data_IF_616781702159
#
_entry.id   IF_616781702159
#
_cell.length_a   1.000
_cell.length_b   1.000
_cell.length_c   1.000
_cell.angle_alpha   90.00
_cell.angle_beta   90.00
_cell.angle_gamma   90.00
#
_symmetry.space_group_name_H-M   'P 1'
#
loop_
_entity.id
_entity.type
_entity.pdbx_description
1 polymer ?
#
# COMPACT_ATOMS: atom_id res chain seq x y z
N UNK A 1 6.14 11.68 53.75
CA UNK A 1 7.04 11.27 52.49
C UNK A 1 6.36 10.28 51.73
N UNK A 2 6.13 10.55 50.57
CA UNK A 2 5.46 9.84 49.87
C UNK A 2 6.26 8.41 48.43
N UNK A 3 6.12 7.59 48.81
CA UNK A 3 7.12 6.89 47.97
C UNK A 3 7.29 7.14 46.77
N UNK A 4 8.69 7.16 46.63
CA UNK A 4 9.11 7.05 44.77
C UNK A 4 9.46 5.53 44.71
N UNK A 5 8.86 4.94 44.04
CA UNK A 5 9.48 3.69 44.02
C UNK A 5 8.53 3.32 42.69
N UNK A 6 8.11 3.57 41.89
CA UNK A 6 7.30 2.98 40.66
C UNK A 6 7.41 3.60 39.54
N UNK A 7 8.23 4.33 38.96
CA UNK A 7 8.56 4.92 37.60
C UNK A 7 7.97 6.12 37.16
N UNK A 8 6.89 6.73 37.90
CA UNK A 8 6.22 7.62 37.57
C UNK A 8 6.51 9.34 37.58
N UNK A 9 8.03 9.00 37.42
CA UNK A 9 8.71 10.22 36.82
C UNK A 9 8.72 9.93 35.09
N UNK A 10 8.24 8.96 34.68
CA UNK A 10 8.32 9.32 33.51
C UNK A 10 6.44 8.96 32.92
N UNK A 11 5.77 9.37 33.61
CA UNK A 11 4.58 9.56 33.47
C UNK A 11 4.33 11.31 33.65
N UNK A 12 5.58 12.08 34.09
CA UNK A 12 5.57 13.62 33.75
C UNK A 12 5.49 14.01 32.47
N UNK A 13 4.02 14.50 31.80
CA UNK A 13 4.31 14.81 30.46
C UNK A 13 5.82 16.12 30.22
N UNK A 14 6.48 16.11 28.85
CA UNK A 14 7.58 16.93 29.36
C UNK A 14 7.01 18.33 29.30
N UNK A 15 8.08 18.92 30.29
CA UNK A 15 7.33 20.38 30.39
C UNK A 15 7.41 21.24 29.22
N UNK A 16 6.33 21.17 28.14
CA UNK A 16 6.66 22.00 26.79
C UNK A 16 6.40 23.81 27.05
N UNK A 17 7.58 23.62 27.15
CA UNK A 17 8.27 25.13 26.92
C UNK A 17 7.78 26.00 25.71
N UNK A 18 7.13 27.09 25.79
CA UNK A 18 6.76 27.71 24.35
C UNK A 18 7.83 27.47 23.45
N UNK A 19 7.32 27.39 21.88
CA UNK A 19 8.37 27.88 21.42
C UNK A 19 9.26 29.16 21.06
N UNK A 20 8.86 29.87 21.79
CA UNK A 20 9.84 31.43 21.77
C UNK A 20 10.87 31.29 22.99
N UNK A 21 11.00 30.53 23.59
CA UNK A 21 11.86 30.64 24.50
C UNK A 21 13.18 29.19 24.64
N UNK A 22 13.47 28.72 23.43
CA UNK A 22 13.57 27.42 23.68
C UNK A 22 15.36 27.87 22.21
N UNK A 23 16.82 27.15 22.72
CA UNK A 23 17.49 27.69 22.51
C UNK A 23 17.63 26.45 20.87
N UNK A 24 18.41 26.78 19.92
CA UNK A 24 18.70 26.41 18.56
C UNK A 24 18.62 25.06 18.76
N UNK A 25 19.27 23.94 19.84
CA UNK A 25 19.15 23.01 20.19
C UNK A 25 18.05 22.37 20.68
N UNK A 26 17.82 22.39 21.85
CA UNK A 26 16.31 22.52 21.75
C UNK A 26 15.47 22.16 20.85
N UNK A 27 14.86 23.46 20.05
CA UNK A 27 14.21 23.34 19.30
C UNK A 27 14.53 22.11 17.91
N UNK A 28 15.86 21.94 17.73
CA UNK A 28 16.06 20.41 17.43
C UNK A 28 15.85 19.00 17.33
N UNK A 29 15.55 18.86 19.01
CA UNK A 29 15.37 18.21 19.73
C UNK A 29 13.61 17.96 19.77
N UNK A 30 13.02 19.00 19.84
CA UNK A 30 11.40 19.05 19.91
C UNK A 30 11.27 18.63 18.20
N UNK A 31 12.01 19.33 17.10
CA UNK A 31 12.10 19.02 16.07
C UNK A 31 11.96 17.14 15.75
N UNK A 32 12.61 17.17 16.34
CA UNK A 32 13.14 15.21 15.93
C UNK A 32 12.09 14.64 16.83
N UNK A 33 11.17 14.66 18.05
CA UNK A 33 10.07 14.08 18.64
C UNK A 33 8.68 14.63 18.37
N UNK A 34 8.64 15.65 17.34
CA UNK A 34 7.73 15.96 16.15
C UNK A 34 7.86 14.71 15.38
N UNK A 35 8.67 14.89 14.65
CA UNK A 35 9.07 13.80 13.55
C UNK A 35 8.96 12.31 13.51
N UNK A 36 9.51 12.11 15.05
CA UNK A 36 8.94 10.87 15.68
C UNK A 36 7.67 10.52 16.14
N UNK A 37 7.20 11.14 16.59
CA UNK A 37 5.43 11.25 17.28
C UNK A 37 4.66 11.10 15.53
N UNK A 38 5.32 11.91 14.75
CA UNK A 38 4.46 11.36 13.13
C UNK A 38 4.92 10.23 12.75
N UNK A 39 5.72 9.80 12.52
CA UNK A 39 6.53 9.19 11.89
C UNK A 39 5.65 7.71 12.54
N UNK A 40 5.76 7.61 13.78
CA UNK A 40 4.89 6.37 14.59
C UNK A 40 3.63 6.38 14.72
N UNK A 41 2.59 7.87 14.58
CA UNK A 41 1.36 7.86 14.48
C UNK A 41 0.87 7.13 13.25
N UNK A 42 -0.61 6.69 12.92
CA UNK A 42 -1.31 6.09 12.08
C UNK A 42 -1.47 6.96 10.50
N UNK A 43 -1.30 8.42 10.71
CA UNK A 43 -1.25 8.76 9.62
C UNK A 43 0.03 9.08 8.52
N UNK A 44 1.09 8.96 9.66
CA UNK A 44 2.39 8.92 9.48
C UNK A 44 2.79 7.52 8.75
N UNK A 45 2.67 6.48 9.21
CA UNK A 45 2.44 5.02 8.86
C UNK A 45 1.71 4.89 7.42
N UNK A 46 -0.05 5.27 7.42
CA UNK A 46 -0.22 5.50 5.87
C UNK A 46 0.54 6.31 4.60
N UNK A 47 0.89 7.06 5.17
CA UNK A 47 1.56 7.68 3.84
C UNK A 47 2.59 7.38 3.75
N UNK A 48 3.64 6.75 4.83
CA UNK A 48 4.75 6.19 4.29
C UNK A 48 4.57 4.87 3.31
N UNK A 49 3.70 3.88 3.79
CA UNK A 49 3.75 2.97 3.41
C UNK A 49 2.48 3.46 1.50
N UNK A 50 2.07 4.20 1.74
CA UNK A 50 1.53 5.14 0.30
C UNK A 50 2.08 5.33 -0.75
N UNK A 51 3.35 5.97 -0.43
CA UNK A 51 4.55 6.18 -0.82
C UNK A 51 5.52 5.09 -1.48
N UNK A 52 5.62 4.46 -0.68
CA UNK A 52 6.58 2.59 -0.69
C UNK A 52 5.51 2.31 -1.49
N UNK A 53 4.46 1.85 -1.19
CA UNK A 53 3.10 1.55 -2.51
C UNK A 53 3.08 2.04 -3.84
N UNK A 54 3.32 3.65 -3.71
CA UNK A 54 3.30 4.25 -5.58
C UNK A 54 4.40 3.69 -5.73
N UNK A 55 5.70 3.93 -5.18
CA UNK A 55 6.80 3.95 -6.02
C UNK A 55 7.35 2.37 -6.66
N UNK A 56 6.62 1.72 -5.73
CA UNK A 56 6.86 -0.21 -5.81
C UNK A 56 5.63 -0.15 -6.95
N UNK A 57 4.57 0.28 -7.55
CA UNK A 57 3.61 0.19 -7.93
C UNK A 57 3.88 0.72 -9.32
N UNK A 58 4.66 1.71 -9.35
CA UNK A 58 5.30 2.81 -10.54
C UNK A 58 6.53 1.73 -11.29
N UNK A 59 7.14 1.08 -10.82
CA UNK A 59 8.56 0.00 -11.13
C UNK A 59 7.36 -1.03 -11.87
N UNK A 60 6.80 -1.76 -11.06
CA UNK A 60 6.04 -2.63 -11.87
C UNK A 60 4.94 -2.53 -12.57
N UNK A 61 4.61 -1.49 -13.01
CA UNK A 61 3.33 -0.89 -13.88
C UNK A 61 4.33 -0.85 -15.30
N UNK A 62 5.60 0.11 -14.80
CA UNK A 62 6.58 0.62 -16.38
C UNK A 62 7.15 -1.29 -16.85
N UNK A 63 7.19 -2.38 -15.79
CA UNK A 63 7.57 -3.21 -16.64
C UNK A 63 6.26 -4.34 -17.17
N UNK A 64 5.08 -4.14 -16.34
CA UNK A 64 3.89 -4.57 -17.23
C UNK A 64 3.85 -3.60 -18.45
N UNK A 65 3.64 -2.24 -18.36
CA UNK A 65 3.98 -1.56 -20.17
C UNK A 65 4.88 -2.32 -21.17
N UNK A 66 6.10 -2.95 -20.41
CA UNK A 66 6.98 -2.75 -21.58
C UNK A 66 7.10 -4.35 -21.80
N UNK A 67 6.43 -5.07 -21.29
CA UNK A 67 6.02 -6.25 -21.95
C UNK A 67 4.61 -6.33 -22.51
N UNK A 68 4.19 -5.77 -22.22
CA UNK A 68 2.67 -5.42 -22.91
C UNK A 68 2.51 -5.10 -24.52
N UNK A 69 4.02 -4.26 -24.97
CA UNK A 69 4.32 -4.22 -26.25
C UNK A 69 4.84 -4.77 -26.79
N UNK A 70 5.96 -5.85 -26.43
CA UNK A 70 6.41 -7.16 -27.11
C UNK A 70 5.35 -8.41 -27.98
N UNK A 71 3.99 -8.10 -27.18
CA UNK A 71 2.89 -9.38 -27.50
C UNK A 71 1.81 -8.12 -28.73
N UNK A 72 1.94 -8.24 -30.08
CA UNK A 72 1.02 -7.50 -30.66
C UNK A 72 -0.38 -8.28 -30.85
N UNK A 73 -1.08 -9.08 -30.20
CA UNK A 73 -1.82 -10.19 -30.54
C UNK A 73 -2.30 -10.12 -29.54
N UNK A 74 -2.54 -9.72 -28.35
CA UNK A 74 -3.46 -10.04 -26.86
C UNK A 74 -3.39 -9.15 -26.35
N UNK A 75 -4.32 -8.19 -26.17
CA UNK A 75 -4.29 -7.12 -24.90
C UNK A 75 -5.88 -7.48 -24.71
N UNK A 76 -6.56 -8.34 -23.48
CA UNK A 76 -7.52 -7.66 -23.14
C UNK A 76 -7.00 -6.80 -22.25
N UNK A 77 -7.93 -5.57 -22.21
CA UNK A 77 -7.97 -4.20 -21.21
C UNK A 77 -8.82 -5.06 -19.89
N UNK A 78 -8.80 -4.41 -19.29
CA UNK A 78 -9.38 -5.28 -17.52
C UNK A 78 -11.03 -5.35 -17.85
N UNK A 79 -12.16 -6.52 -17.88
CA UNK A 79 -12.93 -6.53 -17.96
C UNK A 79 -14.44 -6.00 -16.89
N UNK A 80 -13.91 -4.23 -16.58
CA UNK A 80 -15.13 -4.03 -15.76
C UNK A 80 -15.74 -2.86 -16.17
N UNK A 81 -15.36 -2.31 -17.63
CA UNK A 81 -16.43 -1.82 -18.20
C UNK A 81 -17.07 -2.35 -19.49
N UNK A 82 -17.57 -3.25 -19.17
CA UNK A 82 -18.69 -3.96 -20.30
C UNK A 82 -20.31 -2.74 -20.19
N UNK A 83 -19.89 -1.62 -20.71
CA UNK A 83 -21.00 -1.09 -21.47
C UNK A 83 -20.64 -1.23 -22.99
N UNK A 84 -22.17 -2.14 -23.21
CA UNK A 84 -22.37 -2.62 -24.38
C UNK A 84 -22.15 -1.65 -25.18
N UNK A 85 -21.54 -1.89 -26.49
CA UNK A 85 -21.64 -1.68 -28.23
C UNK A 85 -20.30 -1.20 -28.79
N UNK A 86 -19.68 -2.44 -29.29
CA UNK A 86 -19.08 -2.47 -30.46
C UNK A 86 -18.80 -3.82 -30.30
N UNK A 87 -18.96 -4.80 -31.30
CA UNK A 87 -18.35 -6.61 -32.04
C UNK A 87 -17.73 -5.72 -32.86
N UNK A 88 -15.95 -6.11 -32.91
CA UNK A 88 -14.89 -5.87 -33.66
C UNK A 88 -15.43 -7.34 -34.26
N UNK A 89 -15.95 -7.66 -35.00
CA UNK A 89 -15.91 -8.83 -36.44
C UNK A 89 -14.25 -8.54 -37.15
N UNK A 90 -13.64 -9.56 -37.09
CA UNK A 90 -11.81 -9.27 -37.36
C UNK A 90 -10.73 -8.66 -36.59
N UNK A 91 -10.58 -9.62 -35.07
CA UNK A 91 -9.13 -9.93 -34.56
C UNK A 91 -8.55 -8.55 -34.17
N UNK A 92 -8.76 -7.34 -34.67
CA UNK A 92 -7.46 -6.43 -33.86
C UNK A 92 -8.42 -5.02 -33.44
N UNK A 93 -7.87 -5.12 -32.63
CA UNK A 93 -8.20 -3.62 -32.01
C UNK A 93 -7.98 -2.38 -32.27
N UNK A 94 -9.03 -1.47 -32.78
CA UNK A 94 -8.54 -0.08 -33.67
C UNK A 94 -7.22 0.48 -32.88
N UNK A 95 -7.05 0.35 -31.94
CA UNK A 95 -6.20 0.90 -31.30
C UNK A 95 -4.46 0.90 -32.05
N UNK A 96 -4.44 -0.45 -32.38
CA UNK A 96 -3.14 -0.76 -33.09
C UNK A 96 -2.90 -0.31 -34.19
N UNK A 97 -3.70 -0.44 -35.55
CA UNK A 97 -3.47 0.26 -36.62
C UNK A 97 -3.81 1.06 -36.84
N UNK A 98 -4.51 2.24 -35.48
CA UNK A 98 -3.44 3.41 -35.41
C UNK A 98 -2.67 4.41 -34.96
N UNK A 99 -1.93 3.48 -34.53
CA UNK A 99 0.26 3.85 -34.34
C UNK A 99 0.85 3.32 -35.31
N UNK A 100 0.79 2.26 -36.51
CA UNK A 100 1.44 2.15 -37.55
C UNK A 100 1.81 2.71 -38.79
N UNK A 101 0.22 3.65 -38.92
CA UNK A 101 0.34 4.97 -39.67
C UNK A 101 1.22 6.13 -39.69
N UNK A 102 1.84 6.86 -38.16
CA UNK A 102 2.06 8.02 -37.93
C UNK A 102 3.19 7.77 -38.12
N UNK A 103 4.23 9.09 -37.93
CA UNK A 103 5.43 9.22 -38.14
C UNK A 103 6.18 8.48 -36.75
N UNK A 104 7.58 8.13 -36.87
CA UNK A 104 7.88 7.38 -36.13
C UNK A 104 8.23 8.10 -35.03
N UNK A 105 8.61 9.52 -34.60
CA UNK A 105 8.34 10.53 -33.61
C UNK A 105 7.23 10.53 -32.72
N UNK A 106 6.08 10.32 -34.02
CA UNK A 106 4.86 10.66 -32.86
C UNK A 106 4.76 9.16 -32.62
N UNK A 107 4.76 7.81 -32.83
CA UNK A 107 4.67 6.78 -32.21
C UNK A 107 5.71 6.50 -31.26
N UNK A 108 6.68 6.44 -31.15
CA UNK A 108 7.84 7.04 -29.83
C UNK A 108 6.89 7.76 -28.83
N UNK A 109 6.31 8.91 -29.10
CA UNK A 109 5.34 9.77 -28.22
C UNK A 109 4.33 9.14 -27.80
N UNK A 110 3.62 8.76 -28.31
CA UNK A 110 2.51 8.01 -28.25
C UNK A 110 2.72 6.63 -27.18
N UNK A 111 3.41 5.72 -27.28
CA UNK A 111 4.06 4.63 -26.89
C UNK A 111 4.81 5.22 -25.35
N UNK A 112 5.44 6.14 -24.97
CA UNK A 112 5.95 6.92 -23.66
C UNK A 112 5.07 7.21 -23.06
N UNK A 113 3.68 7.97 -23.83
CA UNK A 113 2.80 8.08 -22.94
C UNK A 113 2.02 7.57 -22.39
N UNK A 114 1.16 6.48 -23.48
CA UNK A 114 0.63 5.62 -22.73
C UNK A 114 1.22 4.56 -21.89
N UNK A 115 2.65 3.90 -22.07
CA UNK A 115 3.80 3.29 -20.96
C UNK A 115 3.06 4.49 -19.71
N UNK A 116 3.70 5.80 -19.98
CA UNK A 116 3.52 6.72 -18.36
C UNK A 116 2.24 6.29 -17.66
N UNK A 117 1.10 6.92 -18.91
CA UNK A 117 -0.44 6.51 -18.00
C UNK A 117 -0.52 5.39 -17.05
N UNK A 118 -0.18 3.77 -18.05
CA UNK A 118 -0.68 2.40 -17.14
C UNK A 118 0.46 2.13 -15.97
N UNK A 119 1.93 3.14 -16.20
CA UNK A 119 2.43 2.69 -14.86
C UNK A 119 1.91 3.81 -13.58
N UNK A 120 1.55 4.78 -14.41
CA UNK A 120 1.01 6.19 -13.48
C UNK A 120 -0.41 5.52 -12.78
N UNK A 121 -1.37 4.39 -13.61
CA UNK A 121 -2.70 3.89 -12.74
C UNK A 121 -2.26 2.89 -11.87
N UNK A 122 -1.21 2.16 -12.41
CA UNK A 122 -0.41 1.03 -11.49
C UNK A 122 -0.02 1.79 -10.14
N UNK A 123 0.91 2.97 -10.17
CA UNK A 123 1.24 3.28 -8.89
C UNK A 123 0.15 3.95 -7.94
N UNK A 124 -0.53 4.36 -8.70
CA UNK A 124 -2.22 4.96 -8.09
C UNK A 124 -2.65 3.23 -7.26
N UNK A 125 -2.95 2.40 -7.70
CA UNK A 125 -3.54 1.59 -7.37
C UNK A 125 -2.86 0.44 -6.26
N UNK A 126 -1.68 0.56 -6.12
CA UNK A 126 -0.73 0.05 -5.31
C UNK A 126 -0.52 1.21 -4.16
N UNK A 127 -0.63 2.45 -4.52
CA UNK A 127 -0.45 3.47 -2.92
C UNK A 127 -1.52 3.54 -2.62
N UNK A 128 -2.82 3.54 -2.87
CA UNK A 128 -4.07 3.10 -2.43
C UNK A 128 -4.24 1.88 -1.54
N UNK A 129 -3.81 0.91 -2.08
CA UNK A 129 -3.29 -0.94 -1.41
C UNK A 129 -2.68 -0.28 0.05
N UNK A 130 -1.54 -0.12 -0.04
CA UNK A 130 -0.69 0.28 1.00
C UNK A 130 -1.11 1.64 1.58
N UNK A 131 -1.55 2.31 1.36
CA UNK A 131 -2.17 3.58 2.34
C UNK A 131 -3.13 2.83 3.54
N UNK A 132 -4.36 2.04 2.68
CA UNK A 132 -5.39 1.95 3.06
C UNK A 132 -4.96 0.56 4.41
N UNK A 133 -3.98 -0.64 3.85
CA UNK A 133 -3.89 -1.19 4.59
C UNK A 133 -2.99 -0.91 5.96
N UNK A 134 -2.07 -0.35 5.85
CA UNK A 134 -1.00 0.28 7.15
C UNK A 134 -2.13 0.91 7.74
N UNK A 135 -2.93 1.96 7.51
CA UNK A 135 -3.88 2.61 8.28
C UNK A 135 -4.72 1.95 8.97
N UNK A 136 -4.99 0.95 8.44
CA UNK A 136 -6.43 0.20 8.78
C UNK A 136 -5.56 -0.56 10.23
N UNK A 137 -4.65 -1.63 10.21
CA UNK A 137 -3.82 -2.16 10.61
C UNK A 137 -3.32 -1.51 11.93
N UNK A 138 -2.92 -0.23 11.60
CA UNK A 138 -2.39 0.87 12.63
C UNK A 138 -3.64 1.49 13.74
N UNK A 139 -4.98 1.44 13.12
CA UNK A 139 -6.09 1.65 13.95
C UNK A 139 -6.87 0.98 14.87
N UNK A 140 -6.76 -0.21 14.13
CA UNK A 140 -7.02 -1.58 14.79
C UNK A 140 -6.13 -1.80 15.71
N UNK A 141 -4.49 -2.11 16.00
CA UNK A 141 -3.75 -2.53 16.76
C UNK A 141 -3.97 -1.03 17.81
N UNK A 142 -3.95 0.59 17.41
CA UNK A 142 -4.47 1.49 18.27
C UNK A 142 -5.57 0.78 19.27
N UNK A 143 -6.95 0.76 18.44
CA UNK A 143 -8.44 0.02 19.45
C UNK A 143 -7.96 -0.50 20.14
N UNK A 144 -6.98 -1.80 20.26
CA UNK A 144 -7.10 -3.27 20.56
C UNK A 144 -6.04 -3.21 21.72
N UNK A 145 -4.49 -2.60 21.36
CA UNK A 145 -3.91 -2.75 22.17
C UNK A 145 -2.79 -3.89 22.26
N UNK A 146 -2.81 -4.77 21.07
CA UNK A 146 -2.67 -6.01 20.66
C UNK A 146 -1.57 -5.89 19.80
N UNK A 147 -0.56 -6.36 19.47
CA UNK A 147 -0.36 -6.98 17.76
C UNK A 147 -0.09 -8.28 17.54
N UNK A 148 -0.94 -8.93 16.91
CA UNK A 148 -1.42 -10.27 16.63
C UNK A 148 -1.85 -10.76 14.88
N UNK A 149 -1.80 -12.03 14.58
CA UNK A 149 -2.05 -12.55 13.43
C UNK A 149 -3.47 -11.55 13.02
N UNK A 150 -4.74 -11.34 14.14
CA UNK A 150 -5.90 -11.17 13.60
C UNK A 150 -5.69 -9.72 13.41
N UNK A 151 -5.13 -8.72 13.84
CA UNK A 151 -4.85 -7.68 13.13
C UNK A 151 -4.91 -7.83 11.89
N UNK A 152 -3.77 -8.07 10.97
CA UNK A 152 -3.29 -8.44 9.83
C UNK A 152 -4.76 -8.98 8.97
N UNK A 153 -4.81 -9.95 9.52
CA UNK A 153 -6.28 -11.03 8.79
C UNK A 153 -7.62 -9.43 8.38
N UNK A 154 -7.44 -8.94 10.03
CA UNK A 154 -8.89 -7.54 9.69
C UNK A 154 -8.67 -6.60 8.87
N UNK A 155 -7.06 -6.33 8.98
CA UNK A 155 -6.99 -4.80 8.23
C UNK A 155 -6.91 -5.81 6.45
N UNK A 156 -6.22 -7.02 6.25
CA UNK A 156 -6.37 -7.24 4.80
C UNK A 156 -7.54 -7.06 4.48
N UNK A 157 -9.39 -8.09 5.21
CA UNK A 157 -10.31 -8.12 5.02
C UNK A 157 -10.90 -6.81 4.37
N UNK A 158 -11.10 -5.59 5.38
CA UNK A 158 -11.08 -4.48 5.30
C UNK A 158 -10.61 -3.55 3.77
N UNK A 159 -9.42 -3.85 3.93
CA UNK A 159 -8.83 -3.18 2.68
C UNK A 159 -9.20 -3.65 1.36
N UNK A 160 -9.67 -5.44 1.29
CA UNK A 160 -9.49 -5.83 -0.29
C UNK A 160 -11.46 -5.54 -0.30
N UNK A 161 -12.18 -5.85 0.74
CA UNK A 161 -13.39 -5.24 0.57
C UNK A 161 -13.70 -3.60 0.35
N UNK A 162 -12.91 -2.78 1.15
CA UNK A 162 -12.98 -1.25 0.76
C UNK A 162 -12.32 -0.57 -1.10
N UNK A 163 -11.96 -1.91 -1.12
CA UNK A 163 -11.15 -1.71 -2.87
C UNK A 163 -12.60 -1.92 -3.78
N UNK A 164 -13.00 -3.00 -3.48
CA UNK A 164 -13.95 -3.97 -4.04
C UNK A 164 -15.32 -3.59 -3.97
N UNK A 165 -15.29 -2.53 -3.05
CA UNK A 165 -17.11 -2.00 -2.40
C UNK A 165 -17.84 -1.52 -3.85
N UNK A 166 -17.48 -1.32 -4.86
CA UNK A 166 -18.62 -0.34 -6.22
C UNK A 166 -18.78 -1.46 -6.92
N UNK A 167 -17.55 -2.73 -7.04
CA UNK A 167 -17.59 -3.77 -7.47
C UNK A 167 -19.46 -4.98 -7.25
N UNK A 168 -19.80 -4.42 -6.01
CA UNK A 168 -20.82 -4.95 -5.28
C UNK A 168 -20.59 -5.56 -3.77
N UNK A 169 -21.37 -6.44 -3.35
CA UNK A 169 -21.06 -6.80 -1.99
C UNK A 169 -20.39 -8.53 -2.16
N UNK A 170 -20.74 -9.24 -3.26
CA UNK A 170 -20.21 -10.52 -3.39
C UNK A 170 -18.79 -10.14 -3.73
N UNK A 171 -18.78 -9.07 -4.67
CA UNK A 171 -17.01 -9.02 -5.05
C UNK A 171 -16.60 -8.24 -4.04
N UNK A 172 -17.05 -7.43 -2.84
CA UNK A 172 -16.15 -7.03 -1.47
C UNK A 172 -15.84 -8.25 -0.89
N UNK A 173 -17.04 -9.02 -0.40
CA UNK A 173 -16.89 -10.28 0.32
C UNK A 173 -15.30 -11.00 -0.42
N UNK A 174 -15.42 -11.81 -1.68
CA UNK A 174 -14.61 -12.17 -2.09
C UNK A 174 -13.19 -11.58 -2.03
N UNK A 175 -13.16 -10.57 -2.71
CA UNK A 175 -11.63 -9.22 -2.35
C UNK A 175 -11.34 -9.20 -1.13
N UNK A 176 -12.65 -9.00 -0.02
CA UNK A 176 -11.80 -9.14 1.29
C UNK A 176 -11.78 -10.78 1.69
N UNK A 177 -12.08 -11.74 1.51
CA UNK A 177 -11.41 -12.98 2.24
C UNK A 177 -9.86 -13.44 1.49
N UNK A 178 -9.80 -13.07 0.06
CA UNK A 178 -8.97 -12.83 -0.44
C UNK A 178 -7.89 -12.26 -0.19
N UNK A 179 -7.92 -11.24 0.09
CA UNK A 179 -6.43 -9.88 0.86
C UNK A 179 -6.62 -10.86 2.24
N UNK A 180 -8.20 -11.14 3.19
CA UNK A 180 -7.35 -11.42 4.58
C UNK A 180 -6.55 -12.68 4.41
N UNK A 181 -7.05 -13.67 3.83
CA UNK A 181 -5.97 -14.82 3.55
C UNK A 181 -4.40 -14.45 3.24
N UNK A 182 -4.27 -13.74 2.02
CA UNK A 182 -2.87 -13.23 1.84
C UNK A 182 -2.26 -12.53 3.06
N UNK A 183 -2.77 -11.70 3.55
CA UNK A 183 -2.52 -11.00 4.78
C UNK A 183 -2.12 -12.34 5.78
N UNK A 184 -2.92 -13.08 5.93
CA UNK A 184 -2.73 -14.39 7.33
C UNK A 184 -1.52 -14.73 6.77
N UNK A 185 -1.22 -15.25 5.42
CA UNK A 185 -0.25 -15.64 4.90
C UNK A 185 1.55 -15.26 5.01
N UNK A 186 1.43 -14.23 4.79
CA UNK A 186 2.44 -13.11 4.85
C UNK A 186 3.10 -13.04 6.46
N UNK A 187 1.95 -13.11 7.08
CA UNK A 187 2.55 -12.54 8.58
C UNK A 187 2.63 -13.82 9.45
N UNK A 188 2.20 -15.05 8.57
CA UNK A 188 2.40 -16.41 9.49
C UNK A 188 4.10 -16.54 8.88
N UNK A 189 4.12 -15.82 7.56
CA UNK A 189 5.45 -16.30 7.41
C UNK A 189 6.55 -15.47 7.74
N UNK A 190 6.47 -14.18 8.03
CA UNK A 190 7.36 -13.41 8.46
C UNK A 190 7.34 -13.79 10.29
N UNK A 191 6.58 -13.91 10.91
CA UNK A 191 5.83 -14.40 12.41
C UNK A 191 6.73 -15.67 12.80
N UNK A 192 7.00 -16.47 11.87
CA UNK A 192 7.51 -17.86 11.66
C UNK A 192 9.06 -17.81 12.28
N UNK A 193 10.05 -16.81 11.80
CA UNK A 193 11.11 -16.90 12.61
C UNK A 193 11.58 -16.31 13.99
N UNK A 194 10.22 -15.44 14.22
CA UNK A 194 10.29 -14.22 15.57
C UNK A 194 9.51 -15.36 16.69
N UNK A 195 9.07 -16.30 16.37
CA UNK A 195 8.56 -17.63 17.71
C UNK A 195 9.57 -17.32 18.68
N UNK A 196 8.68 -18.75 19.56
CA UNK A 196 9.26 -19.23 20.60
C UNK A 196 10.34 -19.88 20.41
N UNK A 197 10.99 -19.64 21.08
CA UNK A 197 12.42 -20.56 20.12
C UNK A 197 11.95 -21.84 20.96
N UNK A 198 12.42 -23.03 19.56
CA UNK A 198 12.06 -24.47 19.91
C UNK A 198 13.41 -25.23 20.85
N UNK A 199 12.56 -26.13 21.58
CA UNK A 199 13.10 -27.20 22.47
C UNK A 199 14.69 -27.40 22.42
N UNK A 200 14.67 -27.54 20.86
CA UNK A 200 15.77 -28.45 20.55
C UNK A 200 16.06 -27.48 19.05
N UNK A 201 17.34 -26.80 18.54
CA UNK A 201 17.47 -26.56 17.13
C UNK A 201 17.16 -28.14 15.98
N UNK A 202 16.47 -29.10 16.01
CA UNK A 202 16.44 -30.25 15.09
C UNK A 202 14.99 -30.44 14.65
N UNK A 203 14.39 -30.91 13.57
CA UNK A 203 13.66 -31.11 12.79
C UNK A 203 13.72 -32.70 13.40
N UNK A 204 13.53 -33.54 13.74
CA UNK A 204 13.04 -34.52 14.15
C UNK A 204 11.85 -34.87 13.59
#
# INVERSE_FOLDING_TARGET
MVYTGFGLEQISPPQKKPYNELTPEEQGERGAEMIMNFMTSCPGKSVVSGVTGFALGGVLGLFMASMAYDTPLHTPTPANTATAGNVAVGGISRTVQQISDLPFRQQMKLQFTDMGKKSYSSAKNFGYIGMIYAGVECVIESLRAKNDIYNGVTAGFFTGAGLAYKAGPQAALMGGAGFAAFSAAIDLYMKSEDGRPPRNDFKE
#
